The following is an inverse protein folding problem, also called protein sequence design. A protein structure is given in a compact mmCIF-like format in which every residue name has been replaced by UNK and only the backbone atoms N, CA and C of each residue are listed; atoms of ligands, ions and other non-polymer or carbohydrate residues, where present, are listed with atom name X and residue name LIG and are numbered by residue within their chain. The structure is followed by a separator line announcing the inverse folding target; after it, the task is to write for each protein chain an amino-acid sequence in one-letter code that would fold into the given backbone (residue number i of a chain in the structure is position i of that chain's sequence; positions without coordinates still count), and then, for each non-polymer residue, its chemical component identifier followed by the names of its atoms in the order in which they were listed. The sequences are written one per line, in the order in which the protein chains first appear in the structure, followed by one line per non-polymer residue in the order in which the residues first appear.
data_IF_148112063653
#
_entry.id   IF_148112063653
#
_cell.length_a   1.000
_cell.length_b   1.000
_cell.length_c   1.000
_cell.angle_alpha   90.00
_cell.angle_beta   90.00
_cell.angle_gamma   90.00
#
_symmetry.space_group_name_H-M   'P 1'
#
loop_
_entity.id
_entity.type
_entity.pdbx_description
1 polymer ?
#
# COMPACT_ATOMS: atom_id res chain seq x y z
N UNK A 1 -9.30 -13.43 -2.68
CA UNK A 1 -9.01 -12.43 -1.46
C UNK A 1 -8.10 -12.83 -0.53
N UNK A 2 -6.68 -12.22 -0.24
CA UNK A 2 -5.72 -12.64 0.39
C UNK A 2 -6.47 -13.01 1.94
N UNK A 3 -6.26 -13.95 3.14
CA UNK A 3 -6.40 -14.06 4.07
C UNK A 3 -5.55 -13.33 5.02
N UNK A 4 -6.54 -12.41 6.24
CA UNK A 4 -5.67 -11.50 6.59
C UNK A 4 -4.75 -12.31 7.63
N UNK A 5 -5.08 -14.06 7.87
CA UNK A 5 -3.73 -14.28 8.61
C UNK A 5 -2.46 -14.47 7.57
N UNK A 6 -2.45 -15.06 5.97
CA UNK A 6 -1.47 -14.07 5.46
C UNK A 6 -0.65 -13.44 5.06
N UNK A 7 -1.81 -11.82 5.14
CA UNK A 7 -1.03 -10.70 5.12
C UNK A 7 -0.64 -10.71 6.51
N UNK A 8 -0.79 -10.90 7.47
CA UNK A 8 0.21 -10.63 9.02
C UNK A 8 1.23 -11.35 8.54
N UNK A 9 1.61 -12.79 8.17
CA UNK A 9 2.93 -13.38 7.99
C UNK A 9 3.51 -12.46 7.07
N UNK A 10 3.21 -12.26 5.59
CA UNK A 10 3.88 -11.67 4.63
C UNK A 10 4.32 -10.33 5.29
N UNK A 11 4.30 -9.45 6.17
CA UNK A 11 4.19 -8.41 6.80
C UNK A 11 5.70 -8.46 7.83
N UNK A 12 4.95 -9.88 8.99
CA UNK A 12 6.21 -10.09 9.61
C UNK A 12 7.62 -10.71 8.84
N UNK A 13 7.44 -11.39 7.84
CA UNK A 13 8.45 -11.84 7.35
C UNK A 13 9.70 -10.97 6.62
N UNK A 14 8.54 -9.59 6.18
CA UNK A 14 9.13 -8.09 5.34
C UNK A 14 9.92 -7.14 6.20
N UNK A 15 9.47 -7.82 7.93
CA UNK A 15 9.60 -6.45 8.75
C UNK A 15 11.59 -6.22 9.17
N UNK A 16 11.80 -7.61 8.45
CA UNK A 16 13.60 -7.15 8.62
C UNK A 16 14.10 -6.21 7.59
N UNK A 17 13.11 -6.14 6.45
CA UNK A 17 14.02 -5.34 5.34
C UNK A 17 12.88 -3.74 5.26
N UNK A 18 12.95 -2.80 5.98
CA UNK A 18 12.26 -1.63 6.16
C UNK A 18 11.77 -1.23 4.26
N UNK A 19 12.56 -1.32 3.60
CA UNK A 19 12.11 -0.64 2.26
C UNK A 19 10.92 -1.52 1.75
N UNK A 20 10.97 -2.92 1.40
CA UNK A 20 10.15 -3.88 1.20
C UNK A 20 8.91 -4.07 2.25
N UNK A 21 9.17 -3.45 3.65
CA UNK A 21 7.72 -3.33 4.71
C UNK A 21 7.30 -2.04 3.93
N UNK A 22 7.63 -1.12 3.74
CA UNK A 22 6.98 0.21 3.35
C UNK A 22 6.11 -0.07 1.95
N UNK A 23 6.93 -0.75 1.28
CA UNK A 23 6.48 -0.93 -0.27
C UNK A 23 5.12 -1.70 -0.23
N UNK A 24 4.95 -2.66 0.88
CA UNK A 24 3.97 -3.57 1.27
C UNK A 24 2.74 -2.84 1.95
N UNK A 25 3.38 -2.67 2.87
CA UNK A 25 2.21 -1.23 3.40
C UNK A 25 1.85 -0.32 2.51
N UNK A 26 2.36 0.31 1.41
CA UNK A 26 1.97 1.60 0.98
C UNK A 26 0.73 0.82 -0.06
N UNK A 27 1.36 -0.51 -0.99
CA UNK A 27 0.00 -1.08 -1.66
C UNK A 27 -1.08 -1.72 -0.86
N UNK A 28 -0.89 -2.45 0.50
CA UNK A 28 -2.16 -2.74 1.32
C UNK A 28 -2.84 -1.99 1.72
N UNK A 29 -2.52 -0.62 2.28
CA UNK A 29 -3.15 0.23 2.92
C UNK A 29 -3.55 1.48 2.28
N UNK A 30 -3.03 1.91 1.19
CA UNK A 30 -3.31 2.95 0.33
C UNK A 30 -3.47 2.56 -0.96
N UNK A 31 -3.49 1.28 -1.21
CA UNK A 31 -3.91 0.64 -2.72
C UNK A 31 -2.92 1.09 -3.66
N UNK A 32 -1.82 1.25 -3.26
CA UNK A 32 -0.64 1.76 -4.63
C UNK A 32 -0.21 0.26 -5.40
N UNK A 33 -0.40 0.95 -6.68
CA UNK A 33 0.27 0.40 -7.71
C UNK A 33 1.55 -0.52 -7.48
N UNK A 34 2.38 -1.43 -8.20
CA UNK A 34 3.40 -1.66 -8.59
C UNK A 34 4.19 -0.79 -9.34
N UNK A 35 3.95 -0.09 -10.74
CA UNK A 35 3.85 1.19 -11.21
C UNK A 35 4.05 2.36 -10.40
N UNK A 36 3.05 2.49 -9.76
CA UNK A 36 3.18 3.91 -8.42
C UNK A 36 4.30 3.73 -7.93
N UNK A 37 4.08 3.19 -6.96
CA UNK A 37 5.49 2.77 -6.50
C UNK A 37 6.60 2.75 -6.64
N UNK A 38 7.18 2.26 -7.84
CA UNK A 38 8.47 2.48 -8.79
C UNK A 38 8.88 3.99 -9.35
N UNK A 39 7.59 4.41 -9.34
CA UNK A 39 7.40 5.84 -10.24
C UNK A 39 8.02 6.83 -8.60
N UNK A 40 7.83 6.62 -7.32
CA UNK A 40 7.96 7.62 -6.77
C UNK A 40 9.61 7.83 -6.52
N UNK A 41 9.68 9.47 -6.34
CA UNK A 41 11.11 9.98 -6.49
C UNK A 41 11.79 9.86 -5.03
N UNK A 42 11.01 10.91 -4.25
CA UNK A 42 11.48 10.78 -2.75
C UNK A 42 10.06 11.24 -2.12
N UNK A 43 10.57 12.35 -0.54
CA UNK A 43 9.63 12.74 0.08
C UNK A 43 8.93 14.15 -0.40
N UNK A 44 9.35 14.50 -1.88
CA UNK A 44 8.63 15.57 -2.62
C UNK A 44 7.28 15.43 -3.14
N UNK A 45 7.29 14.10 -3.49
CA UNK A 45 5.92 13.44 -3.93
C UNK A 45 4.75 13.33 -2.77
N UNK A 46 5.11 13.50 -1.26
CA UNK A 46 4.48 13.54 -0.24
C UNK A 46 3.82 15.12 -0.19
N UNK A 47 2.68 15.33 0.61
CA UNK A 47 2.60 16.51 0.79
C UNK A 47 1.61 16.47 1.98
N UNK A 48 1.84 17.13 3.45
CA UNK A 48 1.04 17.56 4.43
C UNK A 48 0.06 18.26 4.05
N UNK A 49 -1.50 18.26 4.04
CA UNK A 49 -2.64 18.63 3.73
C UNK A 49 -3.74 18.30 5.07
N UNK A 50 -3.57 20.11 5.86
CA UNK A 50 -4.17 19.68 7.21
C UNK A 50 -3.53 18.88 8.15
N UNK A 51 -4.93 17.74 8.52
CA UNK A 51 -4.46 16.95 9.56
C UNK A 51 -3.52 15.18 8.57
N UNK A 52 -3.76 15.28 7.66
CA UNK A 52 -3.94 14.27 7.05
C UNK A 52 -2.25 14.21 5.60
N UNK A 53 -1.85 13.10 5.12
CA UNK A 53 -1.00 12.87 4.30
C UNK A 53 -1.51 12.75 2.92
N UNK A 54 -0.76 13.02 1.89
CA UNK A 54 -1.05 12.74 0.57
C UNK A 54 -0.51 12.54 -0.08
N UNK A 55 -0.14 11.53 -1.10
CA UNK A 55 1.03 11.12 -2.37
C UNK A 55 0.13 11.78 -3.40
N UNK A 56 1.07 11.95 -4.42
CA UNK A 56 0.94 12.45 -5.85
C UNK A 56 1.64 11.59 -6.71
N UNK A 57 0.52 10.71 -7.03
CA UNK A 57 0.86 9.54 -8.08
C UNK A 57 0.62 10.06 -9.68
N UNK A 58 1.95 9.74 -10.85
CA UNK A 58 1.93 10.13 -11.77
C UNK A 58 0.50 9.12 -12.55
N UNK A 59 -0.49 9.82 -13.28
CA UNK A 59 -1.29 9.10 -13.95
C UNK A 59 -3.16 9.36 -13.24
N UNK A 60 -2.96 10.24 -12.00
CA UNK A 60 -4.15 10.05 -11.15
C UNK A 60 -4.12 11.53 -10.83
N UNK A 61 -5.66 11.98 -11.15
CA UNK A 61 -6.26 13.38 -11.34
C UNK A 61 -6.30 14.11 -9.85
N UNK A 62 -6.11 13.27 -8.76
CA UNK A 62 -6.39 13.74 -7.46
C UNK A 62 -5.44 12.64 -6.52
N UNK A 63 -4.65 13.51 -5.32
CA UNK A 63 -3.42 13.05 -4.27
C UNK A 63 -4.22 12.16 -4.03
N UNK A 64 -3.56 10.62 -3.56
CA UNK A 64 -3.68 9.56 -3.11
C UNK A 64 -3.57 9.94 -1.39
N UNK A 65 -4.32 9.93 -0.38
CA UNK A 65 -4.21 9.92 0.96
C UNK A 65 -4.19 8.67 1.25
N UNK A 66 -2.87 8.93 2.72
CA UNK A 66 -1.82 7.92 2.63
C UNK A 66 -2.31 7.14 4.56
N UNK A 67 -3.28 6.39 5.33
CA UNK A 67 -3.39 6.22 6.12
C UNK A 67 -2.55 6.51 7.01
N UNK A 68 -3.01 6.81 8.70
CA UNK A 68 -2.10 6.87 9.59
C UNK A 68 -0.66 5.97 9.53
N UNK A 69 -1.69 4.99 9.65
CA UNK A 69 -0.61 3.75 10.41
C UNK A 69 0.19 3.54 9.11
N UNK A 70 0.18 3.57 7.89
CA UNK A 70 1.18 3.68 6.43
C UNK A 70 2.47 4.55 6.58
N UNK A 71 1.50 6.16 7.38
CA UNK A 71 2.44 7.67 7.04
C UNK A 71 3.15 7.28 8.61
N UNK A 72 3.28 6.75 9.40
CA UNK A 72 4.34 6.10 10.43
C UNK A 72 5.28 5.37 9.72
N UNK A 73 5.19 4.40 9.35
CA UNK A 73 5.68 3.38 8.72
C UNK A 73 6.20 4.35 7.83
N UNK A 74 5.97 4.91 6.53
CA UNK A 74 6.77 5.56 5.35
C UNK A 74 7.34 6.46 6.06
N UNK A 75 7.22 7.58 6.54
CA UNK A 75 8.17 8.45 7.59
C UNK A 75 9.41 7.48 8.64
N UNK A 76 9.45 6.41 9.56
CA UNK A 76 10.36 5.81 9.71
C UNK A 76 11.21 5.27 8.85
N UNK A 77 10.86 5.11 7.32
CA UNK A 77 11.58 4.23 6.36
C UNK A 77 12.10 5.64 5.97
N UNK A 78 12.26 7.05 6.00
CA UNK A 78 12.80 8.32 5.69
C UNK A 78 13.29 8.40 6.18
N UNK A 79 13.87 8.14 7.58
CA UNK A 79 14.65 8.19 8.49
C UNK A 79 15.89 7.98 7.88
N UNK A 80 15.80 6.45 7.07
CA UNK A 80 16.98 5.95 6.53
C UNK A 80 17.78 6.26 5.10
N UNK A 81 16.53 7.19 4.72
CA UNK A 81 16.66 7.61 3.14
C UNK A 81 17.63 8.49 2.75
N UNK A 82 18.05 8.17 1.54
CA UNK A 82 19.32 8.97 1.33
C UNK A 82 19.21 9.80 0.25
N UNK A 83 19.14 10.92 0.22
CA UNK A 83 18.99 12.32 -0.65
C UNK A 83 19.81 11.82 -1.96
N UNK A 84 18.87 12.21 -3.48
CA UNK A 84 19.46 12.21 -4.30
C UNK A 84 19.09 10.59 -5.03
N UNK A 85 18.00 9.45 -4.11
CA UNK A 85 17.93 8.61 -4.91
C UNK A 85 16.41 8.36 -5.48
N UNK A 86 16.17 7.42 -6.01
CA UNK A 86 14.48 7.37 -6.22
C UNK A 86 13.93 6.80 -4.85
N UNK A 87 12.58 6.77 -4.35
CA UNK A 87 12.32 6.75 -2.90
C UNK A 87 12.51 5.50 -2.59
N UNK A 88 12.32 4.59 -3.63
CA UNK A 88 12.74 2.84 -3.36
C UNK A 88 13.60 2.54 -4.42
N UNK A 89 14.59 1.12 -4.25
CA UNK A 89 15.89 1.23 -4.99
C UNK A 89 16.27 0.39 -4.86
N UNK A 90 17.04 -0.61 -6.06
CA UNK A 90 17.89 -1.72 -5.52
C UNK A 90 19.27 -1.69 -5.61
N UNK A 91 20.00 -2.91 -4.99
CA UNK A 91 21.41 -3.03 -4.27
C UNK A 91 22.61 -2.21 -5.32
N UNK A 92 22.15 -1.80 -6.74
CA UNK A 92 23.05 -1.44 -7.63
C UNK A 92 22.51 0.35 -7.24
N UNK A 93 21.51 1.00 -6.34
CA UNK A 93 21.35 2.23 -6.05
C UNK A 93 20.10 2.93 -7.37
N UNK A 94 20.31 2.02 -8.21
CA UNK A 94 18.85 2.39 -9.30
C UNK A 94 17.62 1.85 -8.91
N UNK A 95 16.78 2.82 -9.68
CA UNK A 95 15.01 2.82 -8.89
C UNK A 95 14.48 1.31 -9.48
N UNK A 96 13.43 0.94 -8.88
CA UNK A 96 12.77 -0.16 -8.96
C UNK A 96 12.37 -0.07 -10.42
N UNK A 97 11.90 -1.80 -10.61
CA UNK A 97 11.10 -2.07 -11.71
C UNK A 97 10.29 -2.99 -11.63
N UNK A 98 9.18 -3.38 -12.05
CA UNK A 98 7.98 -4.35 -11.69
C UNK A 98 8.62 -5.54 -11.67
N UNK A 99 9.28 -5.98 -12.44
CA UNK A 99 10.20 -7.26 -12.07
C UNK A 99 10.87 -7.40 -10.74
N UNK A 100 11.68 -6.97 -10.54
CA UNK A 100 11.65 -6.47 -9.20
C UNK A 100 10.66 -6.94 -8.23
N UNK A 101 9.80 -5.89 -8.03
CA UNK A 101 8.54 -6.19 -7.16
C UNK A 101 7.81 -7.34 -7.43
N UNK A 102 8.13 -8.27 -8.37
CA UNK A 102 7.12 -9.33 -8.71
C UNK A 102 8.42 -10.31 -8.26
N UNK A 103 9.75 -9.97 -8.33
CA UNK A 103 10.79 -11.09 -7.24
C UNK A 103 10.84 -10.88 -5.90
N UNK A 104 10.53 -9.49 -5.41
CA UNK A 104 10.22 -9.48 -4.31
C UNK A 104 8.85 -10.31 -3.89
N UNK A 105 7.80 -10.00 -4.38
CA UNK A 105 6.80 -10.87 -3.82
C UNK A 105 7.09 -12.41 -3.54
N UNK A 106 7.44 -12.79 -4.69
CA UNK A 106 8.11 -14.32 -4.59
C UNK A 106 8.63 -14.36 -3.39
N UNK A 107 9.89 -14.02 -3.34
CA UNK A 107 10.53 -14.10 -2.06
C UNK A 107 9.84 -14.03 -0.62
N UNK A 108 9.59 -12.57 -0.50
CA UNK A 108 8.66 -12.71 0.66
C UNK A 108 7.49 -14.03 0.92
N UNK A 109 6.67 -14.19 -0.13
CA UNK A 109 5.61 -15.35 0.38
C UNK A 109 5.96 -16.62 0.60
N UNK A 110 7.68 -16.82 -0.42
CA UNK A 110 8.17 -18.15 0.61
C UNK A 110 8.53 -18.11 1.93
N UNK A 111 9.36 -17.22 2.07
CA UNK A 111 10.02 -16.89 3.56
C UNK A 111 8.77 -16.73 4.47
N UNK A 112 7.51 -16.44 4.00
CA UNK A 112 6.31 -16.54 4.86
C UNK A 112 5.75 -17.82 4.73
N UNK A 113 6.02 -18.33 4.35
CA UNK A 113 5.64 -20.01 4.00
C UNK A 113 3.35 -19.55 3.69
N UNK A 114 3.98 -19.02 2.53
CA UNK A 114 2.04 -18.69 2.36
C UNK A 114 2.45 -18.87 0.45
N UNK A 115 0.80 -18.97 0.12
CA UNK A 115 1.16 -18.88 -1.19
C UNK A 115 1.34 -17.86 -2.05
N UNK A 116 1.98 -17.84 -3.37
CA UNK A 116 2.61 -16.78 -4.32
C UNK A 116 1.31 -16.21 -4.96
N UNK A 117 1.49 -14.70 -3.84
CA UNK A 117 0.21 -13.82 -4.33
C UNK A 117 1.09 -12.78 -4.88
N UNK A 118 0.62 -12.35 -5.72
CA UNK A 118 1.23 -11.01 -6.61
C UNK A 118 0.82 -9.52 -5.60
N UNK A 119 1.66 -8.80 -6.39
CA UNK A 119 1.75 -7.46 -5.96
C UNK A 119 0.13 -7.00 -6.29
N UNK A 120 -0.51 -7.14 -7.18
CA UNK A 120 -1.89 -6.47 -7.51
C UNK A 120 -2.84 -7.12 -7.13
N UNK A 121 -2.52 -8.48 -6.11
CA UNK A 121 -3.67 -9.31 -5.19
C UNK A 121 -3.19 -8.40 -3.66
N UNK A 122 -2.24 -8.24 -3.61
CA UNK A 122 -2.12 -7.48 -2.03
C UNK A 122 -2.80 -6.15 -2.31
N UNK A 123 -2.53 -5.42 -3.25
CA UNK A 123 -3.28 -4.12 -3.50
C UNK A 123 -4.76 -3.80 -3.24
N UNK A 124 -5.07 -4.76 -4.00
CA UNK A 124 -6.55 -5.14 -3.80
C UNK A 124 -7.32 -5.55 -2.86
N UNK A 125 -6.50 -5.97 -1.65
CA UNK A 125 -7.02 -6.04 -0.43
C UNK A 125 -7.79 -4.66 0.25
N UNK A 126 -6.87 -3.61 -0.32
CA UNK A 126 -7.25 -2.41 0.11
C UNK A 126 -8.80 -2.02 -0.17
N UNK A 127 -9.16 -2.92 -1.46
CA UNK A 127 -10.50 -2.23 -1.75
C UNK A 127 -11.01 -3.44 -1.06
N UNK A 128 -10.90 -4.44 -0.77
CA UNK A 128 -11.59 -5.68 -0.36
C UNK A 128 -12.17 -4.95 1.21
N UNK A 129 -11.76 -4.46 1.98
CA UNK A 129 -10.84 -4.11 3.37
C UNK A 129 -12.15 -2.64 3.06
N UNK A 130 -11.99 -1.87 2.36
CA UNK A 130 -12.70 -0.38 2.50
C UNK A 130 -14.23 -1.25 2.43
N UNK A 131 -14.52 -2.29 1.01
CA UNK A 131 -15.51 -2.12 1.26
C UNK A 131 -16.78 -2.84 2.92
N UNK A 132 -15.30 -4.00 3.49
CA UNK A 132 -15.83 -4.75 4.03
C UNK A 132 -15.96 -3.95 5.33
N UNK A 133 -15.65 -2.54 5.73
CA UNK A 133 -15.77 -1.72 6.66
C UNK A 133 -17.26 -0.34 6.23
N UNK A 134 -17.72 -0.42 4.93
CA UNK A 134 -18.46 0.30 4.49
C UNK A 134 -18.48 1.51 3.47
N UNK A 135 -16.73 1.35 3.15
CA UNK A 135 -16.93 2.31 1.66
C UNK A 135 -17.62 2.57 0.51
N UNK A 136 -17.90 3.71 0.09
CA UNK A 136 -19.05 3.82 -0.98
C UNK A 136 -17.96 3.84 -2.02
N UNK A 137 -18.62 2.79 -3.71
CA UNK A 137 -17.43 2.88 -4.74
C UNK A 137 -16.89 4.23 -5.48
N UNK A 138 -17.22 5.16 -4.32
CA UNK A 138 -16.55 6.54 -5.21
C UNK A 138 -15.56 6.67 -4.09
N UNK A 139 -15.38 6.38 -2.34
CA UNK A 139 -14.54 6.49 -2.03
C UNK A 139 -13.21 5.08 -2.25
N UNK A 140 -13.94 4.08 -2.62
CA UNK A 140 -12.87 2.64 -3.03
C UNK A 140 -12.46 3.32 -4.06
N UNK A 141 -12.91 3.98 -5.42
CA UNK A 141 -12.33 4.20 -6.49
C UNK A 141 -11.31 5.81 -6.38
N UNK A 142 -11.61 6.45 -5.73
CA UNK A 142 -10.49 7.41 -5.06
C UNK A 142 -9.08 6.83 -4.64
N UNK A 143 -9.82 6.40 -3.75
CA UNK A 143 -8.09 5.66 -3.09
C UNK A 143 -7.48 4.44 -3.65
N UNK A 144 -8.27 3.83 -4.50
CA UNK A 144 -7.31 3.24 -5.54
C UNK A 144 -6.79 3.51 -6.85
N UNK A 145 -7.47 4.61 -6.89
CA UNK A 145 -7.06 5.44 -8.90
C UNK A 145 -7.84 4.51 -9.90
N UNK A 146 -9.42 4.00 -9.52
CA UNK A 146 -9.50 3.18 -10.67
C UNK A 146 -11.17 4.19 -10.89
N UNK A 147 -11.78 3.52 -11.72
CA UNK A 147 -13.39 3.78 -11.83
C UNK A 147 -13.89 3.07 -11.11
N UNK A 148 -15.22 3.90 -11.08
CA UNK A 148 -15.97 2.99 -10.20
C UNK A 148 -16.95 2.00 -10.79
N UNK A 149 -16.79 1.36 -12.16
CA UNK A 149 -17.25 0.46 -12.94
C UNK A 149 -16.21 -0.67 -12.50
N UNK A 150 -14.68 -0.08 -12.83
CA UNK A 150 -13.67 -1.37 -12.34
C UNK A 150 -13.81 -1.95 -10.73
N UNK A 151 -14.66 -0.95 -10.22
CA UNK A 151 -14.40 -1.11 -8.80
C UNK A 151 -15.44 -1.65 -8.39
N UNK A 152 -16.40 -2.15 -8.86
CA UNK A 152 -17.77 -2.72 -8.95
C UNK A 152 -17.77 -4.06 -8.62
N UNK A 153 -16.58 -4.81 -9.14
CA UNK A 153 -16.18 -6.19 -8.66
C UNK A 153 -15.52 -6.93 -7.50
N UNK A 154 -15.24 -5.50 -6.84
CA UNK A 154 -14.87 -6.08 -5.54
C UNK A 154 -15.81 -6.00 -4.36
N UNK A 155 -17.09 -5.15 -4.38
CA UNK A 155 -18.01 -4.65 -3.88
C UNK A 155 -18.61 -5.97 -3.30
N UNK A 156 -18.93 -7.21 -3.43
CA UNK A 156 -19.38 -8.01 -2.77
C UNK A 156 -18.94 -9.16 -2.14
N UNK A 157 -17.57 -8.25 -2.05
CA UNK A 157 -16.38 -9.37 -1.38
C UNK A 157 -16.02 -9.35 0.10
N UNK A 158 -16.77 -8.07 1.11
CA UNK A 158 -16.54 -7.45 2.11
C UNK A 158 -17.95 -7.13 2.79
N UNK A 159 -17.79 -6.73 3.95
CA UNK A 159 -18.99 -6.29 4.75
C UNK A 159 -19.11 -5.27 4.82
N UNK A 160 -20.55 -4.32 4.71
CA UNK A 160 -21.13 -3.11 4.69
C UNK A 160 -21.03 -2.70 5.87
N UNK A 161 -20.50 -1.53 6.82
CA UNK A 161 -20.72 -0.68 7.76
C UNK A 161 -20.96 0.95 7.25
N UNK A 162 -21.36 1.95 8.39
CA UNK A 162 -21.49 3.24 7.70
C UNK A 162 -19.70 3.75 8.43
N UNK A 163 -19.58 4.70 7.65
CA UNK A 163 -18.55 5.16 7.68
C UNK A 163 -18.56 6.65 8.48
N UNK A 164 -17.55 7.18 8.98
CA UNK A 164 -17.48 8.16 9.91
C UNK A 164 -16.41 9.02 9.60
N UNK A 165 -15.40 8.28 9.12
CA UNK A 165 -14.18 8.75 8.68
C UNK A 165 -13.37 8.51 7.89
N UNK A 166 -12.34 8.99 6.87
CA UNK A 166 -11.47 8.35 5.68
C UNK A 166 -11.43 7.01 5.98
N UNK A 167 -12.33 5.82 4.90
CA UNK A 167 -12.03 4.67 4.92
C UNK A 167 -11.03 3.94 5.30
N UNK A 168 -9.53 4.12 4.74
CA UNK A 168 -8.67 3.13 5.31
C UNK A 168 -8.26 3.47 6.23
N UNK A 169 -8.22 4.81 6.96
CA UNK A 169 -8.21 4.39 8.75
C UNK A 169 -8.85 3.94 9.26
N UNK A 170 -10.21 3.80 8.98
CA UNK A 170 -11.35 2.43 9.34
C UNK A 170 -10.91 0.94 9.90
N UNK A 171 -9.80 0.47 8.72
CA UNK A 171 -9.49 -0.85 9.03
C UNK A 171 -8.16 -0.37 10.01
N UNK A 172 -8.76 -1.29 10.89
CA UNK A 172 -7.73 -1.77 12.17
C UNK A 172 -6.74 -3.13 11.78
N UNK A 173 -5.53 -2.56 11.41
CA UNK A 173 -4.72 -3.71 11.19
C UNK A 173 -3.83 -3.66 12.13
N UNK A 174 -3.12 -4.66 12.51
CA UNK A 174 -2.01 -4.50 12.91
C UNK A 174 -0.94 -4.93 12.67
N UNK A 175 -0.08 -3.42 12.57
CA UNK A 175 0.83 -3.17 11.52
C UNK A 175 2.23 -2.83 12.82
N UNK A 176 3.22 -3.60 13.06
CA UNK A 176 4.83 -2.77 13.61
C UNK A 176 5.95 -2.17 12.84
N UNK A 177 6.13 -1.49 13.69
CA UNK A 177 7.40 -0.79 12.88
C UNK A 177 8.46 -1.91 12.64
N UNK A 178 9.05 -2.01 11.91
CA UNK A 178 10.19 -2.94 11.86
C UNK A 178 11.27 -2.65 12.48
N UNK A 179 12.09 -3.63 13.43
CA UNK A 179 12.98 -2.85 14.25
C UNK A 179 14.08 -3.20 13.57
#
# INVERSE_FOLDING_TARGET
MIPLEHIDRLLTASAENHMVYTILTLMYRAGLSSTEIIALKGPEDFVQYGDGLYVFLKGRQEPCYIPEDAKEILFSYLEEWEEGRSLFYNRSKNPLNTMYISRMMKKYCEKAKIPSYSAEAVRNCCAFNLFAYGATEEQVSDQMGRTVCQIKRYKGMGYKKNLKKRSADLVKIRIERPI
#
